data_IF_103613525805
#
_entry.id   IF_103613525805
#
_cell.length_a   1.000
_cell.length_b   1.000
_cell.length_c   1.000
_cell.angle_alpha   90.00
_cell.angle_beta   90.00
_cell.angle_gamma   90.00
#
_symmetry.space_group_name_H-M   'P 1'
#
loop_
_entity.id
_entity.type
_entity.pdbx_description
1 polymer ?
#
# COMPACT_ATOMS: atom_id res chain seq x y z
N UNK A 1 -3.83 -34.33 -24.75
CA UNK A 1 -2.98 -33.24 -24.39
C UNK A 1 -3.26 -32.05 -23.36
N UNK A 2 -3.31 -32.31 -22.14
CA UNK A 2 -3.32 -31.04 -21.32
C UNK A 2 -1.92 -29.84 -21.55
N UNK A 3 -2.15 -28.77 -21.75
CA UNK A 3 -0.94 -28.11 -21.92
C UNK A 3 -0.66 -27.19 -20.45
N UNK A 4 0.55 -27.71 -19.94
CA UNK A 4 0.87 -27.15 -18.55
C UNK A 4 1.83 -26.00 -19.21
N UNK A 5 1.27 -24.74 -18.73
CA UNK A 5 1.00 -23.54 -18.49
C UNK A 5 2.62 -23.40 -17.71
N UNK A 6 3.47 -22.35 -17.89
CA UNK A 6 4.49 -22.04 -16.97
C UNK A 6 3.65 -21.48 -15.89
N UNK A 7 4.15 -21.06 -15.01
CA UNK A 7 3.96 -19.51 -14.16
C UNK A 7 3.65 -18.40 -14.52
N UNK A 8 4.90 -17.93 -15.44
CA UNK A 8 4.82 -16.56 -16.18
C UNK A 8 3.61 -16.50 -17.20
N UNK A 9 3.11 -17.90 -18.04
CA UNK A 9 2.34 -17.67 -18.78
C UNK A 9 0.70 -17.50 -18.18
N UNK A 10 0.89 -18.23 -16.87
CA UNK A 10 -0.40 -17.81 -15.80
C UNK A 10 -0.46 -16.24 -15.43
N UNK A 11 0.58 -15.77 -14.90
CA UNK A 11 0.46 -14.64 -14.80
C UNK A 11 0.67 -13.59 -15.80
N UNK A 12 1.31 -13.36 -17.13
CA UNK A 12 0.59 -12.92 -18.24
C UNK A 12 -0.82 -13.31 -18.97
N UNK A 13 -1.23 -13.99 -18.42
CA UNK A 13 -3.05 -13.69 -18.46
C UNK A 13 -3.39 -12.46 -17.54
N UNK A 14 -3.67 -11.85 -16.52
CA UNK A 14 -3.76 -11.11 -15.62
C UNK A 14 -3.67 -9.77 -16.67
N UNK A 15 -3.22 -9.46 -17.73
CA UNK A 15 -3.34 -8.72 -18.56
C UNK A 15 -4.44 -8.04 -19.20
N UNK A 16 -5.26 -9.18 -19.38
CA UNK A 16 -6.85 -9.24 -20.09
C UNK A 16 -7.69 -9.65 -19.36
N UNK A 17 -7.28 -9.05 -18.44
CA UNK A 17 -8.73 -9.18 -17.04
C UNK A 17 -9.04 -7.96 -16.67
N UNK A 18 -10.14 -7.99 -16.77
CA UNK A 18 -10.97 -6.59 -16.18
C UNK A 18 -10.95 -6.92 -14.86
N UNK A 19 -12.25 -6.17 -14.06
CA UNK A 19 -12.34 -5.88 -12.98
C UNK A 19 -12.06 -6.82 -11.60
N UNK A 20 -12.02 -8.11 -12.36
CA UNK A 20 -11.44 -9.61 -11.61
C UNK A 20 -11.34 -10.65 -12.32
N UNK A 21 -10.09 -11.02 -11.45
CA UNK A 21 -9.90 -12.59 -12.24
C UNK A 21 -11.02 -13.60 -11.60
N UNK A 22 -10.91 -14.17 -12.86
CA UNK A 22 -11.63 -15.84 -12.43
C UNK A 22 -10.94 -16.68 -11.48
N UNK A 23 -12.08 -17.27 -10.53
CA UNK A 23 -11.16 -17.72 -9.07
C UNK A 23 -9.87 -19.11 -9.92
N UNK A 24 -10.73 -19.38 -10.81
CA UNK A 24 -9.90 -20.82 -11.42
C UNK A 24 -8.14 -20.33 -12.06
N UNK A 25 -7.83 -18.88 -12.58
CA UNK A 25 -7.04 -18.48 -12.98
C UNK A 25 -5.82 -18.25 -11.45
N UNK A 26 -6.55 -17.51 -10.63
CA UNK A 26 -6.11 -17.05 -9.28
C UNK A 26 -5.46 -18.46 -8.60
N UNK A 27 -6.16 -19.59 -8.28
CA UNK A 27 -6.12 -20.85 -7.81
C UNK A 27 -4.71 -21.65 -9.10
N UNK A 28 -4.80 -21.11 -10.10
CA UNK A 28 -3.08 -21.82 -10.74
C UNK A 28 -2.38 -20.99 -10.64
N UNK A 29 -1.93 -19.55 -10.43
CA UNK A 29 -1.05 -18.88 -10.06
C UNK A 29 -0.95 -19.09 -8.35
N UNK A 30 -1.42 -19.32 -7.82
CA UNK A 30 -1.35 -19.28 -6.11
C UNK A 30 -0.77 -20.77 -5.85
N UNK A 31 -1.24 -22.14 -6.72
CA UNK A 31 -0.76 -23.22 -6.48
C UNK A 31 1.05 -23.61 -7.36
N UNK A 32 1.12 -22.66 -7.99
CA UNK A 32 2.52 -22.31 -8.56
C UNK A 32 3.88 -21.50 -7.35
N UNK A 33 2.92 -21.17 -6.37
CA UNK A 33 3.82 -20.76 -5.47
C UNK A 33 4.76 -19.95 -5.62
N UNK A 34 5.99 -20.36 -5.04
CA UNK A 34 7.52 -19.32 -5.43
C UNK A 34 7.66 -19.37 -6.91
N UNK A 35 7.10 -20.22 -7.92
CA UNK A 35 7.87 -19.92 -9.04
C UNK A 35 6.41 -19.12 -9.53
N UNK A 36 5.83 -18.30 -9.35
CA UNK A 36 5.08 -17.16 -9.60
C UNK A 36 5.16 -16.17 -8.97
N UNK A 37 6.56 -16.31 -8.11
CA UNK A 37 6.34 -14.76 -7.69
C UNK A 37 7.41 -13.51 -8.10
N UNK A 38 8.06 -14.39 -9.29
CA UNK A 38 9.55 -13.42 -9.82
C UNK A 38 8.01 -12.72 -10.81
N UNK A 39 7.70 -13.36 -11.75
CA UNK A 39 6.35 -12.96 -12.71
C UNK A 39 5.53 -11.87 -12.33
N UNK A 40 4.83 -12.19 -10.95
CA UNK A 40 4.33 -11.34 -10.23
C UNK A 40 4.76 -10.23 -9.77
N UNK A 41 6.07 -9.92 -9.21
CA UNK A 41 7.00 -9.04 -8.77
C UNK A 41 7.25 -8.26 -10.33
N UNK A 42 7.29 -8.40 -11.05
CA UNK A 42 7.57 -7.61 -12.62
C UNK A 42 6.55 -7.68 -13.29
N UNK A 43 5.40 -7.94 -12.31
CA UNK A 43 3.68 -7.44 -13.40
C UNK A 43 3.66 -6.13 -12.21
N UNK A 44 3.43 -6.42 -11.06
CA UNK A 44 3.44 -5.53 -9.98
C UNK A 44 4.20 -3.78 -10.23
N UNK A 45 5.49 -4.62 -10.37
CA UNK A 45 6.51 -3.36 -10.85
C UNK A 45 6.25 -2.13 -11.86
N UNK A 46 5.94 -2.95 -12.93
CA UNK A 46 4.84 -2.66 -14.45
C UNK A 46 4.21 -0.78 -14.33
N UNK A 47 4.40 -0.01 -13.49
CA UNK A 47 3.57 1.05 -13.27
C UNK A 47 3.29 1.91 -14.22
N UNK A 48 3.66 1.99 -15.10
CA UNK A 48 3.18 2.39 -16.28
C UNK A 48 2.35 2.11 -16.78
N UNK A 49 1.52 0.76 -16.85
CA UNK A 49 0.73 -0.26 -17.02
C UNK A 49 -0.75 0.48 -16.68
N UNK A 50 -0.41 1.26 -15.32
CA UNK A 50 -1.85 1.48 -14.90
C UNK A 50 -2.14 3.10 -15.23
N UNK A 51 -1.46 3.38 -16.00
CA UNK A 51 -2.50 4.65 -17.11
C UNK A 51 -2.73 3.78 -19.05
N UNK A 52 -3.08 3.08 -18.83
CA UNK A 52 -3.20 1.79 -20.45
C UNK A 52 -5.08 2.12 -20.06
N UNK A 53 -5.54 1.54 -20.95
CA UNK A 53 -7.01 1.27 -20.59
C UNK A 53 -7.16 0.10 -19.89
N UNK A 54 -7.99 0.17 -19.28
CA UNK A 54 -9.02 -1.48 -18.86
C UNK A 54 -9.04 -2.21 -20.26
N UNK A 55 -8.44 -3.21 -20.22
CA UNK A 55 -8.24 -4.45 -18.64
C UNK A 55 -6.38 -4.08 -18.55
N UNK A 56 -5.91 -3.58 -19.36
CA UNK A 56 -4.45 -3.32 -19.08
C UNK A 56 -4.17 -3.25 -17.97
N UNK A 57 -4.76 -1.72 -17.44
CA UNK A 57 -4.53 -1.23 -16.48
C UNK A 57 -4.19 -1.71 -15.09
N UNK A 58 -5.39 -2.70 -14.80
CA UNK A 58 -5.71 -3.51 -13.57
C UNK A 58 -4.66 -4.34 -13.72
N UNK A 59 -4.31 -4.90 -14.24
CA UNK A 59 -3.38 -5.89 -14.46
C UNK A 59 -2.10 -5.80 -13.09
N UNK A 60 -1.02 -4.57 -12.46
CA UNK A 60 -0.77 -4.34 -12.11
C UNK A 60 -1.59 -4.62 -10.89
N UNK A 61 -2.80 -4.35 -10.28
CA UNK A 61 -3.32 -4.37 -9.52
C UNK A 61 -3.85 -6.00 -8.97
N UNK A 62 -4.00 -7.04 -9.50
CA UNK A 62 -4.11 -7.98 -9.37
C UNK A 62 -2.86 -8.66 -9.23
N UNK A 63 -1.66 -8.79 -9.86
CA UNK A 63 -0.30 -8.95 -9.57
C UNK A 63 -0.05 -8.66 -8.09
N UNK A 64 -0.25 -7.37 -7.70
CA UNK A 64 0.31 -7.40 -6.09
C UNK A 64 -0.77 -7.70 -5.36
N UNK A 65 -2.28 -8.10 -5.71
CA UNK A 65 -2.63 -8.49 -4.66
C UNK A 65 -2.26 -10.04 -4.38
N UNK A 66 -2.18 -10.71 -5.55
CA UNK A 66 -1.46 -12.63 -5.46
C UNK A 66 -0.12 -12.29 -4.79
N UNK A 67 0.66 -11.20 -4.95
CA UNK A 67 1.84 -11.07 -3.77
C UNK A 67 1.61 -10.93 -2.73
N UNK A 68 0.50 -9.95 -2.51
CA UNK A 68 -0.21 -10.39 -0.70
C UNK A 68 -0.70 -11.64 -0.12
N UNK A 69 -0.85 -12.87 -0.84
CA UNK A 69 -1.63 -14.24 -1.01
C UNK A 69 -0.32 -14.85 -0.94
N UNK A 70 0.95 -14.77 -1.37
CA UNK A 70 1.82 -15.51 -1.49
C UNK A 70 2.86 -14.81 -0.14
N UNK A 71 3.10 -13.56 0.07
CA UNK A 71 3.67 -13.22 1.01
C UNK A 71 5.34 -13.51 0.71
N UNK A 72 6.12 -12.89 -0.37
CA UNK A 72 7.03 -13.04 -0.51
C UNK A 72 7.55 -12.22 0.17
N UNK A 73 9.16 -12.39 1.21
CA UNK A 73 9.87 -11.27 1.32
C UNK A 73 10.23 -10.63 0.34
N UNK A 74 11.08 -10.79 -0.36
CA UNK A 74 11.84 -10.49 -1.72
C UNK A 74 10.74 -9.80 -2.74
N UNK A 75 9.70 -9.24 -2.17
CA UNK A 75 8.76 -8.36 -2.95
C UNK A 75 8.94 -6.67 -2.02
N UNK A 76 9.61 -6.57 -1.68
CA UNK A 76 9.15 -5.28 -0.37
C UNK A 76 10.22 -4.49 -0.95
N UNK A 77 11.63 -4.51 -1.54
CA UNK A 77 12.46 -3.57 -1.86
C UNK A 77 11.75 -3.24 -3.36
N UNK A 78 11.53 -4.05 -4.34
CA UNK A 78 11.20 -3.62 -5.45
C UNK A 78 9.88 -3.08 -5.43
N UNK A 79 9.04 -3.46 -4.71
CA UNK A 79 7.34 -2.73 -4.58
C UNK A 79 7.86 -1.31 -3.66
N UNK A 80 8.64 -1.06 -2.63
CA UNK A 80 8.79 0.25 -2.29
C UNK A 80 9.56 1.25 -3.32
N UNK A 81 10.18 0.72 -4.00
CA UNK A 81 11.12 1.23 -5.10
C UNK A 81 10.39 2.23 -6.11
N UNK A 82 9.40 1.33 -6.62
CA UNK A 82 7.80 1.41 -7.74
C UNK A 82 7.04 2.75 -6.91
N UNK A 83 7.07 2.92 -5.91
CA UNK A 83 6.69 3.79 -5.05
C UNK A 83 6.60 5.25 -5.52
N UNK A 84 6.40 6.24 -6.26
CA UNK A 84 6.59 7.75 -6.87
C UNK A 84 5.41 8.67 -6.59
N UNK A 85 6.18 9.88 -6.41
CA UNK A 85 5.25 11.07 -5.47
C UNK A 85 4.91 11.82 -6.49
N UNK A 86 5.65 11.95 -7.72
CA UNK A 86 5.14 12.73 -8.99
C UNK A 86 4.01 11.94 -9.72
N UNK A 87 3.43 11.15 -9.07
CA UNK A 87 2.03 10.96 -9.64
C UNK A 87 0.74 11.07 -9.81
N UNK A 88 1.28 12.39 -10.99
CA UNK A 88 -0.13 12.89 -11.10
C UNK A 88 -1.43 12.31 -11.49
N UNK A 89 -2.57 12.83 -10.47
CA UNK A 89 -4.04 12.03 -10.42
C UNK A 89 -4.29 11.81 -11.26
N UNK A 90 -4.71 10.95 -12.26
CA UNK A 90 -5.16 10.88 -13.44
C UNK A 90 -6.27 9.76 -13.80
N UNK A 91 -5.80 8.31 -12.94
CA UNK A 91 -6.96 7.58 -12.72
C UNK A 91 -7.27 6.43 -11.52
N UNK A 92 -8.13 5.75 -11.20
CA UNK A 92 -8.70 5.16 -10.42
C UNK A 92 -7.74 3.58 -9.93
N UNK A 93 -7.24 3.31 -11.07
CA UNK A 93 -6.22 2.02 -10.54
C UNK A 93 -4.91 2.60 -10.31
N UNK A 94 -4.38 3.38 -10.20
CA UNK A 94 -3.39 4.03 -9.47
C UNK A 94 -3.40 4.21 -7.87
N UNK A 95 -4.50 4.94 -7.76
CA UNK A 95 -4.77 5.17 -6.39
C UNK A 95 -4.65 4.12 -5.81
N UNK A 96 -5.21 2.96 -6.16
CA UNK A 96 -5.65 1.71 -5.59
C UNK A 96 -4.41 0.95 -5.71
N UNK A 97 -3.35 0.82 -6.79
CA UNK A 97 -2.00 0.14 -6.68
C UNK A 97 -1.66 1.13 -5.33
N UNK A 98 -1.07 2.01 -5.23
CA UNK A 98 -0.72 3.25 -4.19
C UNK A 98 -1.18 2.97 -3.34
N UNK A 99 -2.29 2.82 -2.62
CA UNK A 99 -2.24 2.45 -1.72
C UNK A 99 -2.54 0.96 -0.89
N UNK A 100 -2.79 0.16 -1.83
CA UNK A 100 -2.18 -0.93 -1.45
C UNK A 100 -0.95 -1.55 -0.96
N UNK A 101 -0.41 -1.25 -1.83
CA UNK A 101 1.79 -1.60 -1.84
C UNK A 101 1.83 -1.65 -0.60
N UNK A 102 1.62 -0.44 0.46
CA UNK A 102 2.34 -0.99 1.89
C UNK A 102 1.55 -1.95 2.59
N UNK A 103 0.05 -2.11 2.15
CA UNK A 103 -0.52 -3.10 2.83
C UNK A 103 -0.04 -4.92 2.46
N UNK A 104 0.19 -4.75 1.29
CA UNK A 104 0.88 -5.95 1.08
C UNK A 104 2.00 -6.70 1.21
N UNK A 105 2.71 -5.64 1.75
CA UNK A 105 4.18 -5.58 2.49
C UNK A 105 3.88 -5.55 4.01
N UNK A 106 2.85 -5.60 4.41
CA UNK A 106 2.40 -5.61 5.61
C UNK A 106 2.12 -6.89 6.13
N UNK A 107 1.04 -7.43 5.33
CA UNK A 107 0.58 -8.76 5.14
C UNK A 107 1.43 -10.00 5.75
N UNK A 108 3.25 -9.74 5.39
CA UNK A 108 4.19 -10.03 5.85
C UNK A 108 4.42 -10.44 7.00
N UNK A 109 3.70 -9.89 8.10
CA UNK A 109 3.48 -9.87 9.38
C UNK A 109 5.54 -9.18 10.14
N UNK A 110 5.45 -10.12 11.31
CA UNK A 110 7.04 -10.12 11.53
C UNK A 110 7.85 -10.10 11.20
N UNK A 111 8.07 -10.74 10.02
CA UNK A 111 9.46 -11.15 8.84
C UNK A 111 9.51 -9.80 8.54
N UNK A 112 8.78 -8.61 8.65
CA UNK A 112 8.89 -7.76 7.09
C UNK A 112 9.74 -6.47 7.91
N UNK A 113 9.18 -6.42 9.69
CA UNK A 113 9.56 -5.14 10.43
C UNK A 113 11.14 -4.83 10.27
N UNK A 114 12.01 -5.39 10.53
CA UNK A 114 13.41 -5.52 10.49
C UNK A 114 13.85 -4.88 9.46
N UNK A 115 13.33 -5.58 8.34
CA UNK A 115 14.08 -5.04 6.84
C UNK A 115 13.16 -3.81 6.85
N UNK A 116 11.83 -3.32 6.99
CA UNK A 116 11.57 -1.66 7.00
C UNK A 116 12.10 -0.90 7.61
N UNK A 117 12.51 -0.73 8.47
CA UNK A 117 13.52 -0.09 9.91
C UNK A 117 14.79 0.26 9.08
N UNK A 118 15.30 -0.83 8.59
CA UNK A 118 16.71 -1.06 7.64
C UNK A 118 16.17 0.15 6.44
N UNK A 119 15.03 0.06 5.91
CA UNK A 119 15.02 0.55 4.57
C UNK A 119 14.76 2.22 4.89
N UNK A 120 14.07 2.56 5.96
CA UNK A 120 13.67 3.46 6.60
C UNK A 120 14.80 4.62 7.10
N UNK A 121 15.94 3.51 7.74
CA UNK A 121 16.73 4.44 7.75
C UNK A 121 18.49 4.51 6.95
N UNK A 122 17.80 4.17 5.60
CA UNK A 122 19.20 3.88 4.32
C UNK A 122 18.66 5.68 4.32
N UNK A 123 19.83 6.31 3.57
CA UNK A 123 19.52 7.90 2.96
C UNK A 123 19.26 7.92 2.07
N UNK A 124 19.67 6.78 1.17
CA UNK A 124 19.64 6.59 -0.16
C UNK A 124 17.81 6.30 -0.61
N UNK A 125 16.88 6.30 0.50
CA UNK A 125 15.55 5.98 0.34
C UNK A 125 15.03 7.41 0.07
N UNK A 126 14.04 7.48 -1.00
CA UNK A 126 13.03 9.03 -0.49
C UNK A 126 12.32 8.72 0.09
N UNK A 127 11.61 9.93 0.31
CA UNK A 127 10.93 10.43 1.29
C UNK A 127 9.39 9.55 1.15
N UNK A 128 9.45 8.94 0.26
CA UNK A 128 7.52 8.29 -0.33
C UNK A 128 8.14 7.39 -0.06
N UNK A 129 9.61 6.16 -0.35
CA UNK A 129 9.87 5.23 -0.19
C UNK A 129 9.47 4.86 1.43
N UNK A 130 10.46 5.53 2.06
CA UNK A 130 9.81 5.45 3.74
C UNK A 130 8.87 5.68 4.18
N UNK A 131 7.64 6.62 3.59
CA UNK A 131 6.63 6.74 3.89
C UNK A 131 5.49 5.48 3.90
N UNK A 132 5.94 4.77 2.90
CA UNK A 132 5.48 3.25 2.19
C UNK A 132 5.70 2.18 3.48
N UNK A 133 7.14 2.57 3.82
CA UNK A 133 7.55 1.56 4.94
C UNK A 133 6.91 1.53 5.96
N UNK A 134 7.05 3.16 6.16
CA UNK A 134 6.42 3.28 7.54
C UNK A 134 4.68 3.13 7.78
N UNK A 135 4.11 3.16 6.84
CA UNK A 135 2.42 2.60 6.98
C UNK A 135 2.87 1.23 6.74
N UNK A 136 3.90 0.46 5.91
CA UNK A 136 3.92 -0.89 5.70
C UNK A 136 3.78 -1.77 7.44
N UNK A 137 5.07 -0.53 8.34
CA UNK A 137 5.15 -1.28 9.67
C UNK A 137 3.82 -1.06 10.30
N UNK A 138 2.84 0.31 10.12
CA UNK A 138 1.58 0.24 10.93
C UNK A 138 0.90 -1.28 10.32
N UNK A 139 0.73 -1.34 8.89
CA UNK A 139 -0.32 -2.89 8.67
C UNK A 139 0.79 -3.92 9.40
N UNK A 140 1.68 -4.48 9.54
CA UNK A 140 2.36 -5.51 9.92
C UNK A 140 1.89 -5.59 11.43
N UNK A 141 1.79 -4.59 12.02
CA UNK A 141 1.37 -4.57 13.95
C UNK A 141 -0.23 -5.07 14.36
N UNK A 142 -1.25 -5.27 12.91
CA UNK A 142 -2.36 -5.89 13.01
C UNK A 142 -1.98 -7.08 12.47
N UNK A 143 -0.94 -7.27 11.93
CA UNK A 143 -1.33 -9.11 11.10
C UNK A 143 -0.39 -9.79 11.98
N UNK A 144 0.47 -9.28 12.46
CA UNK A 144 1.06 -10.22 13.54
C UNK A 144 0.95 -9.12 15.28
N UNK A 145 0.31 -9.42 15.92
CA UNK A 145 0.00 -8.48 17.13
C UNK A 145 1.49 -8.83 18.41
N UNK A 146 2.43 -9.91 18.18
CA UNK A 146 3.24 -9.63 18.71
C UNK A 146 4.62 -8.83 18.87
N UNK A 147 4.45 -8.01 17.50
CA UNK A 147 5.10 -6.65 17.00
C UNK A 147 4.74 -5.24 16.98
N UNK A 148 3.42 -5.77 17.79
CA UNK A 148 2.71 -3.86 17.79
C UNK A 148 3.41 -3.30 18.77
N UNK A 149 3.40 -3.69 20.00
CA UNK A 149 3.67 -2.69 21.08
C UNK A 149 5.59 -2.41 21.01
N UNK A 150 6.51 -2.89 20.15
CA UNK A 150 7.50 -2.59 19.73
C UNK A 150 7.54 -1.97 18.95
N UNK A 151 6.78 -2.15 17.83
CA UNK A 151 6.91 -0.97 16.96
C UNK A 151 6.22 0.34 17.21
N UNK A 152 5.22 0.49 17.64
CA UNK A 152 4.93 1.72 18.05
C UNK A 152 5.59 2.18 19.12
N UNK A 153 5.90 1.61 19.78
CA UNK A 153 6.93 2.47 21.63
C UNK A 153 8.21 2.97 20.45
N UNK A 154 8.83 1.94 19.56
CA UNK A 154 9.60 2.78 18.26
C UNK A 154 9.68 4.01 17.53
N UNK A 155 8.26 4.16 16.74
CA UNK A 155 7.42 4.79 16.02
C UNK A 155 7.58 6.12 17.38
N UNK A 156 7.04 5.95 18.49
CA UNK A 156 7.03 7.03 19.36
C UNK A 156 8.47 7.79 19.89
N UNK A 157 9.21 6.65 20.12
CA UNK A 157 10.20 6.97 20.29
C UNK A 157 11.17 8.15 19.23
N UNK A 158 11.08 7.72 17.71
CA UNK A 158 11.73 8.04 16.79
C UNK A 158 11.18 9.70 16.64
N UNK A 159 9.66 9.51 17.30
CA UNK A 159 9.12 10.92 16.58
C UNK A 159 9.44 12.03 17.50
N UNK A 160 9.56 11.48 19.09
CA UNK A 160 10.20 11.99 20.24
C UNK A 160 11.57 12.82 19.81
N UNK A 161 12.60 12.04 19.51
CA UNK A 161 13.86 12.31 19.65
C UNK A 161 14.44 13.09 17.90
N UNK A 162 13.60 12.82 16.84
CA UNK A 162 13.99 12.77 15.33
C UNK A 162 13.94 14.48 15.30
N UNK A 163 14.90 14.79 14.93
CA UNK A 163 14.74 16.36 14.17
C UNK A 163 14.59 16.66 12.79
N UNK A 164 13.93 15.49 11.92
CA UNK A 164 13.66 14.88 10.48
C UNK A 164 12.09 14.85 10.57
N UNK A 165 11.86 16.54 10.08
CA UNK A 165 10.46 16.98 9.93
C UNK A 165 9.71 16.13 9.09
N UNK A 166 10.41 15.35 7.81
CA UNK A 166 9.92 14.69 7.10
C UNK A 166 9.67 13.37 7.10
N UNK A 167 11.05 12.56 8.05
CA UNK A 167 10.40 11.25 8.94
C UNK A 167 9.63 11.12 9.94
N UNK A 168 8.85 12.54 10.46
CA UNK A 168 7.92 12.83 11.61
C UNK A 168 6.63 12.96 11.27
N UNK A 169 6.85 13.49 9.74
CA UNK A 169 5.04 13.58 8.78
C UNK A 169 5.28 12.22 8.68
N UNK A 170 5.93 11.17 8.14
CA UNK A 170 5.55 9.78 7.83
C UNK A 170 5.11 8.64 9.52
N UNK A 171 5.92 9.00 10.32
CA UNK A 171 5.70 8.58 11.81
C UNK A 171 4.61 8.89 12.33
N UNK A 172 4.35 10.50 12.12
CA UNK A 172 2.59 10.99 12.36
C UNK A 172 1.60 10.04 11.91
N UNK A 173 1.74 10.15 10.48
CA UNK A 173 0.84 9.29 9.73
C UNK A 173 0.79 7.66 10.34
N UNK A 174 1.78 6.49 10.28
CA UNK A 174 1.71 5.55 10.38
C UNK A 174 0.88 5.42 12.27
N UNK A 175 1.22 6.00 12.85
CA UNK A 175 0.18 6.33 14.15
C UNK A 175 -1.05 6.67 13.86
N UNK A 176 -1.44 7.35 13.14
CA UNK A 176 -2.87 8.12 12.90
C UNK A 176 -3.46 6.48 12.24
N UNK A 177 -3.06 6.14 10.75
CA UNK A 177 -3.61 4.59 11.27
C UNK A 177 -3.94 3.59 11.42
N UNK A 178 -2.99 3.87 12.79
CA UNK A 178 -3.14 2.61 14.00
C UNK A 178 -4.23 3.59 14.90
N UNK A 179 -4.90 4.27 14.61
CA UNK A 179 -6.26 4.87 15.42
C UNK A 179 -5.50 5.02 17.19
N UNK A 180 -3.93 5.40 17.39
CA UNK A 180 -3.49 5.48 18.55
C UNK A 180 -3.44 7.19 19.30
N UNK A 181 -5.10 7.20 19.40
CA UNK A 181 -5.93 8.70 20.23
C UNK A 181 -4.87 9.08 21.28
N UNK A 182 -4.45 8.29 22.19
CA UNK A 182 -3.62 8.33 23.02
C UNK A 182 -2.61 9.40 23.17
N UNK A 183 -1.93 9.22 21.76
CA UNK A 183 -0.14 9.69 21.43
C UNK A 183 -0.96 11.56 21.17
N UNK A 184 -2.21 11.87 20.95
CA UNK A 184 -2.81 12.90 20.51
C UNK A 184 -1.77 14.16 21.11
N UNK A 185 -1.88 14.43 22.41
CA UNK A 185 -1.01 15.41 23.14
C UNK A 185 0.46 15.44 22.89
N UNK A 186 1.07 14.81 22.66
CA UNK A 186 2.69 14.50 22.12
C UNK A 186 2.75 14.86 21.19
N UNK A 187 2.33 14.34 20.09
CA UNK A 187 1.70 14.49 18.74
C UNK A 187 1.57 16.37 18.12
N UNK A 188 0.53 16.52 19.02
CA UNK A 188 0.22 17.90 18.86
C UNK A 188 0.88 18.96 19.61
N UNK A 189 2.10 18.68 20.19
CA UNK A 189 3.24 19.36 20.70
C UNK A 189 4.44 19.66 20.02
N UNK A 190 4.71 18.32 19.27
CA UNK A 190 5.93 18.76 18.31
C UNK A 190 5.53 19.22 17.06
N UNK A 191 4.46 19.16 15.94
CA UNK A 191 3.39 20.06 16.08
C UNK A 191 3.79 21.75 16.03
N UNK A 192 3.44 22.21 17.43
CA UNK A 192 3.42 23.39 18.13
C UNK A 192 5.52 23.81 17.80
N UNK A 193 5.86 22.73 18.13
CA UNK A 193 7.18 22.83 17.99
C UNK A 193 7.86 22.87 16.29
N UNK A 194 7.16 22.82 15.86
CA UNK A 194 7.60 22.88 14.08
C UNK A 194 8.29 21.56 13.71
N UNK A 195 8.52 20.32 14.47
CA UNK A 195 8.80 19.60 14.31
C UNK A 195 8.21 18.57 13.42
N UNK A 196 7.54 18.59 12.10
CA UNK A 196 6.66 18.29 11.79
C UNK A 196 6.65 19.11 10.27
N UNK A 197 6.89 18.55 9.42
CA UNK A 197 6.59 18.82 7.73
C UNK A 197 4.95 18.78 7.89
N UNK A 198 4.58 20.13 7.43
CA UNK A 198 2.76 20.03 7.61
C UNK A 198 2.56 20.22 5.93
N UNK A 199 3.15 20.01 5.06
CA UNK A 199 3.26 19.71 3.80
C UNK A 199 2.78 18.70 3.50
N UNK A 200 3.34 17.73 4.26
CA UNK A 200 3.47 16.13 3.56
C UNK A 200 2.32 15.44 4.77
N UNK A 201 2.41 16.09 5.77
CA UNK A 201 1.08 15.97 7.05
C UNK A 201 0.83 17.31 7.89
N UNK A 202 -0.37 17.60 7.25
CA UNK A 202 -1.39 19.20 8.22
C UNK A 202 -1.42 18.59 8.97
N UNK A 203 -1.29 19.28 10.01
CA UNK A 203 -2.00 19.01 11.57
C UNK A 203 -3.08 18.83 11.90
N UNK A 204 -4.45 19.57 10.77
CA UNK A 204 -5.83 19.01 10.72
C UNK A 204 -6.13 18.09 9.85
N UNK A 205 -5.00 17.36 9.35
CA UNK A 205 -5.39 16.17 8.69
C UNK A 205 -4.88 14.90 9.68
N UNK A 206 -4.02 15.47 10.73
CA UNK A 206 -3.18 14.25 11.83
C UNK A 206 -4.65 14.35 12.77
N UNK A 207 -5.37 15.34 13.31
CA UNK A 207 -5.93 15.63 14.01
C UNK A 207 -7.43 14.92 13.73
N UNK A 208 -7.89 14.67 12.72
CA UNK A 208 -9.17 13.92 11.62
C UNK A 208 -8.86 12.39 12.01
N UNK A 209 -7.83 12.20 11.66
CA UNK A 209 -7.45 11.01 11.34
C UNK A 209 -7.18 9.96 12.74
N UNK A 210 -6.42 11.13 14.00
CA UNK A 210 -5.91 10.14 15.41
C UNK A 210 -7.91 10.45 16.07
N UNK A 211 -8.40 11.48 15.97
CA UNK A 211 -10.10 11.59 16.30
C UNK A 211 -10.49 10.89 16.11
N UNK A 212 -11.09 10.67 14.81
CA UNK A 212 -12.11 10.06 14.08
C UNK A 212 -12.24 8.69 14.26
N UNK A 213 -13.38 7.86 14.67
CA UNK A 213 -13.96 6.99 14.76
C UNK A 213 -13.83 5.79 13.22
N UNK A 214 -13.95 7.24 11.82
CA UNK A 214 -13.90 6.24 10.82
C UNK A 214 -12.25 5.59 10.00
N UNK A 215 -11.36 6.60 11.00
CA UNK A 215 -10.14 6.65 10.57
C UNK A 215 -9.74 5.45 11.34
N UNK A 216 -10.03 4.92 12.50
CA UNK A 216 -9.90 3.59 13.03
C UNK A 216 -9.86 2.48 12.54
N UNK A 217 -9.02 1.88 12.93
CA UNK A 217 -8.65 0.69 12.05
C UNK A 217 -8.24 0.64 10.90
N UNK A 218 -8.11 1.86 9.86
CA UNK A 218 -7.55 1.30 8.42
C UNK A 218 -6.53 0.83 8.58
N UNK A 219 -5.72 0.36 9.30
CA UNK A 219 -4.47 -0.56 9.33
C UNK A 219 -5.62 -1.58 9.33
N UNK A 220 -6.45 -2.17 9.54
CA UNK A 220 -7.22 -3.17 9.43
C UNK A 220 -7.62 -4.04 8.04
N UNK A 221 -7.50 -3.01 6.81
CA UNK A 221 -7.69 -3.45 5.67
C UNK A 221 -6.54 -4.29 5.35
N UNK A 222 -5.62 -4.41 5.40
CA UNK A 222 -4.35 -5.43 5.50
C UNK A 222 -4.96 -7.05 5.72
N UNK A 223 -5.43 -7.03 7.06
CA UNK A 223 -6.21 -8.42 7.03
C UNK A 223 -7.09 -8.97 5.38
N UNK A 224 -8.16 -7.89 4.82
CA UNK A 224 -8.65 -8.19 3.64
C UNK A 224 -8.36 -9.47 3.17
N UNK A 225 -8.84 -10.58 2.95
CA UNK A 225 -8.57 -11.46 1.82
C UNK A 225 -8.83 -11.13 0.21
N UNK A 226 -8.17 -11.89 -0.60
CA UNK A 226 -8.35 -11.46 -1.76
C UNK A 226 -9.67 -11.10 -2.16
N UNK A 227 -10.42 -11.60 -2.15
CA UNK A 227 -11.86 -11.24 -2.43
C UNK A 227 -12.44 -10.62 -1.97
N UNK A 228 -12.30 -9.82 -0.33
CA UNK A 228 -12.70 -9.02 -0.14
C UNK A 228 -12.43 -7.70 -0.66
N UNK A 229 -10.89 -7.59 -0.79
CA UNK A 229 -10.52 -6.45 -1.53
C UNK A 229 -10.82 -6.20 -2.78
N UNK A 230 -11.06 -6.94 -3.92
CA UNK A 230 -12.09 -6.71 -4.92
C UNK A 230 -13.67 -5.86 -4.54
N UNK A 231 -13.81 -6.42 -3.82
CA UNK A 231 -15.53 -6.17 -3.12
C UNK A 231 -15.54 -5.02 -2.16
N UNK A 232 -14.46 -4.14 -1.76
CA UNK A 232 -14.31 -3.33 -1.09
C UNK A 232 -13.03 -2.04 -1.58
N UNK A 233 -12.38 -2.17 -2.72
CA UNK A 233 -11.33 -1.76 -3.20
C UNK A 233 -11.55 -0.81 -4.61
N UNK A 234 -12.44 -2.47 -5.05
CA UNK A 234 -12.90 -2.45 -6.90
C UNK A 234 -11.41 -3.01 -7.15
N UNK A 235 -10.71 -2.54 -8.59
CA UNK A 235 -11.32 -1.42 -9.52
C UNK A 235 -12.80 -2.08 -9.69
N UNK A 236 -13.33 -1.06 -9.72
CA UNK A 236 -14.79 -0.28 -9.92
C UNK A 236 -14.92 -0.13 -11.97
N UNK A 237 -16.07 -0.31 -12.13
CA UNK A 237 -16.28 0.58 -13.42
C UNK A 237 -16.18 2.01 -13.09
N UNK A 238 -15.59 2.59 -13.91
CA UNK A 238 -15.68 4.26 -13.77
C UNK A 238 -16.97 4.58 -14.01
N UNK A 239 -17.91 5.69 -13.92
CA UNK A 239 -18.56 5.91 -14.42
C UNK A 239 -18.22 6.59 -15.79
N UNK A 240 -19.47 6.17 -16.53
CA UNK A 240 -19.47 6.72 -17.97
C UNK A 240 -19.26 8.46 -18.04
N UNK A 241 -18.66 8.70 -18.36
CA UNK A 241 -18.73 10.44 -18.73
C UNK A 241 -20.16 10.89 -19.27
N UNK A 242 -21.17 11.30 -18.42
CA UNK A 242 -22.20 11.71 -19.19
C UNK A 242 -21.86 13.26 -19.82
N UNK A 243 -21.50 12.48 -20.78
CA UNK A 243 -21.62 14.03 -22.00
C UNK A 243 -22.86 14.50 -21.96
N UNK A 244 -22.81 15.63 -21.04
CA UNK A 244 -23.80 16.42 -20.91
C UNK A 244 -22.94 17.49 -22.28
N UNK A 245 -23.09 16.92 -23.43
CA UNK A 245 -23.20 17.70 -24.65
C UNK A 245 -23.65 19.05 -24.39
N UNK A 246 -22.93 19.99 -23.72
CA UNK A 246 -23.59 21.82 -23.88
C UNK A 246 -23.44 21.60 -25.29
N UNK A 247 -24.15 21.22 -26.26
CA UNK A 247 -24.89 22.11 -27.15
C UNK A 247 -25.78 23.42 -26.64
N UNK A 248 -25.12 23.92 -26.54
CA UNK A 248 -25.92 25.30 -26.92
C UNK A 248 -25.17 26.14 -28.02
N UNK A 249 -25.98 26.35 -29.22
CA UNK A 249 -26.02 27.31 -30.24
C UNK A 249 -26.08 28.74 -29.99
#
# INVERSE_FOLDING_TARGET
>A
MTLHLSAGEYVQRLRRIGLRPGERLVNNILHCGDAAVEPLIELATRVLLLYEEPPVAYAPIHALRLLGELRPLRMVEPLLKSVDAEFKSRGSAREIWQYEVPQMIGRIGAAVVAPLWSYIEDPACTPVERDGALLALAYATVIDKDVREPVIAELYRRLMQSDDRTLNAGIVRAIAYLGLADMYGDIMARYRASAVNQERMPASAARQMLLSQKTSGLANDAKLSLWERYDRFGPFPEPEDMNFDDDEE
#
